data_IF_842293868668
#
_entry.id   IF_842293868668
#
_cell.length_a   1.000
_cell.length_b   1.000
_cell.length_c   1.000
_cell.angle_alpha   90.00
_cell.angle_beta   90.00
_cell.angle_gamma   90.00
#
_symmetry.space_group_name_H-M   'P 1'
#
loop_
_entity.id
_entity.type
_entity.pdbx_description
1 polymer ?
#
# COMPACT_ATOMS: atom_id res chain seq x y z
N UNK A 1 -6.21 20.90 30.31
CA UNK A 1 -6.83 19.82 29.54
C UNK A 1 -7.28 18.77 29.74
N UNK A 2 -8.68 18.94 30.04
CA UNK A 2 -9.92 17.63 30.15
C UNK A 2 -9.41 16.65 29.19
N UNK A 3 -9.38 15.42 29.69
CA UNK A 3 -9.34 14.14 28.82
C UNK A 3 -10.13 14.35 27.14
N UNK A 4 -11.54 14.83 27.13
CA UNK A 4 -12.06 14.65 26.30
C UNK A 4 -11.63 15.91 25.22
N UNK A 5 -11.18 16.58 25.47
CA UNK A 5 -9.94 17.86 25.01
C UNK A 5 -8.86 17.30 24.11
N UNK A 6 -8.22 16.20 24.67
CA UNK A 6 -7.01 15.43 24.18
C UNK A 6 -7.31 14.57 23.03
N UNK A 7 -8.60 14.10 23.38
CA UNK A 7 -9.61 12.78 22.31
C UNK A 7 -9.93 13.41 21.37
N UNK A 8 -10.61 14.71 21.53
CA UNK A 8 -11.16 15.89 20.40
C UNK A 8 -10.13 16.34 19.31
N UNK A 9 -8.78 16.26 19.78
CA UNK A 9 -8.11 17.03 18.96
C UNK A 9 -7.16 15.40 18.18
N UNK A 10 -6.89 14.78 18.75
CA UNK A 10 -6.39 13.48 18.85
C UNK A 10 -7.24 12.83 17.29
N UNK A 11 -8.37 12.31 17.37
CA UNK A 11 -9.52 12.39 16.66
C UNK A 11 -9.71 12.97 15.39
N UNK A 12 -9.52 14.13 15.56
CA UNK A 12 -9.64 15.48 14.49
C UNK A 12 -8.11 15.00 13.11
N UNK A 13 -7.22 15.16 13.82
CA UNK A 13 -6.23 14.41 13.31
C UNK A 13 -6.28 13.02 12.72
N UNK A 14 -6.70 11.81 13.32
CA UNK A 14 -6.81 10.79 12.79
C UNK A 14 -7.97 10.55 11.73
N UNK A 15 -8.87 11.05 11.82
CA UNK A 15 -9.76 10.94 10.81
C UNK A 15 -9.41 10.89 9.24
N UNK A 16 -8.17 11.66 9.24
CA UNK A 16 -7.75 12.00 8.10
C UNK A 16 -6.78 10.73 7.42
N UNK A 17 -6.48 9.80 8.06
CA UNK A 17 -5.79 8.19 7.90
C UNK A 17 -6.80 7.31 8.38
N UNK A 18 -7.64 7.15 8.62
CA UNK A 18 -8.50 6.76 9.58
C UNK A 18 -8.60 5.16 9.00
N UNK A 19 -8.63 4.95 7.45
CA UNK A 19 -8.46 3.38 7.10
C UNK A 19 -6.93 2.82 7.28
N UNK A 20 -6.28 3.83 7.69
CA UNK A 20 -4.81 3.38 8.38
C UNK A 20 -4.55 2.54 9.57
N UNK A 21 -5.61 3.45 10.28
CA UNK A 21 -5.53 2.95 11.80
C UNK A 21 -5.48 1.34 12.24
N UNK A 22 -5.26 1.01 13.16
CA UNK A 22 -5.67 -0.25 13.80
C UNK A 22 -6.72 0.03 14.41
N UNK A 23 -7.78 -1.52 14.23
CA UNK A 23 -8.78 -1.44 14.48
C UNK A 23 -9.19 -1.28 16.13
N UNK A 24 -8.10 -1.18 17.34
CA UNK A 24 -8.41 -0.50 18.52
C UNK A 24 -8.64 0.93 18.71
N UNK A 25 -7.45 1.63 17.63
CA UNK A 25 -7.78 3.17 17.54
C UNK A 25 -9.04 3.89 16.96
N UNK A 26 -9.51 2.67 15.99
CA UNK A 26 -10.32 3.20 14.77
C UNK A 26 -11.89 3.07 15.77
N UNK A 27 -11.60 2.34 16.47
CA UNK A 27 -13.20 1.78 17.54
C UNK A 27 -13.21 3.32 18.54
N UNK A 28 -11.59 3.46 19.31
CA UNK A 28 -11.68 4.82 19.91
C UNK A 28 -12.12 6.49 19.07
N UNK A 29 -11.69 6.49 18.08
CA UNK A 29 -11.95 7.97 16.96
C UNK A 29 -13.32 7.51 16.84
N UNK A 30 -14.27 6.35 16.25
CA UNK A 30 -15.57 6.07 15.62
C UNK A 30 -16.67 6.38 17.21
N UNK A 31 -16.27 5.95 18.57
CA UNK A 31 -16.71 5.98 19.52
C UNK A 31 -16.68 7.90 19.88
N UNK A 32 -15.76 8.90 19.80
CA UNK A 32 -15.70 9.94 19.47
C UNK A 32 -16.53 10.59 18.36
N UNK A 33 -16.63 10.43 17.22
CA UNK A 33 -17.11 11.08 16.59
C UNK A 33 -18.61 10.76 16.46
N UNK A 34 -19.15 9.76 16.79
CA UNK A 34 -20.45 9.40 17.54
C UNK A 34 -21.03 10.71 18.40
N UNK A 35 -20.11 11.45 19.56
CA UNK A 35 -20.40 11.64 20.62
C UNK A 35 -20.38 13.60 19.93
N UNK A 36 -19.19 13.59 19.31
CA UNK A 36 -18.98 15.47 18.97
C UNK A 36 -19.51 15.55 17.36
N UNK A 37 -20.14 16.62 17.59
CA UNK A 37 -20.68 16.88 16.54
C UNK A 37 -19.60 17.71 15.30
N UNK A 38 -18.27 18.28 15.77
CA UNK A 38 -17.46 18.69 14.97
C UNK A 38 -16.89 17.72 14.40
N UNK A 39 -16.82 16.43 15.04
CA UNK A 39 -15.52 15.42 14.28
C UNK A 39 -16.78 14.28 13.13
N UNK A 40 -18.04 14.69 13.25
CA UNK A 40 -18.55 14.00 12.75
C UNK A 40 -18.61 14.83 11.12
N UNK A 41 -18.73 15.80 11.21
CA UNK A 41 -19.03 16.38 10.19
C UNK A 41 -17.84 16.37 9.39
N UNK A 42 -16.76 16.42 10.28
CA UNK A 42 -15.74 16.23 9.09
C UNK A 42 -15.16 14.97 9.06
N UNK A 43 -15.58 13.75 8.96
CA UNK A 43 -15.76 12.53 9.42
C UNK A 43 -16.12 12.14 7.72
N UNK A 44 -17.86 12.80 7.71
CA UNK A 44 -18.85 12.82 6.46
C UNK A 44 -18.07 13.97 5.21
N UNK A 45 -17.54 14.77 5.73
CA UNK A 45 -16.91 15.69 4.61
C UNK A 45 -15.77 14.67 3.58
N UNK A 46 -15.21 14.18 4.30
CA UNK A 46 -13.89 13.31 3.93
C UNK A 46 -14.84 12.07 3.21
N UNK A 47 -15.40 11.46 3.49
CA UNK A 47 -16.36 10.37 2.89
C UNK A 47 -16.43 10.46 1.92
N UNK A 48 -17.51 11.71 1.80
CA UNK A 48 -18.45 12.55 0.35
C UNK A 48 -17.82 12.58 -0.67
N UNK A 49 -16.33 13.34 -0.78
CA UNK A 49 -15.64 13.73 -1.59
C UNK A 49 -15.74 14.84 -1.76
N UNK A 50 -16.93 15.76 -1.46
CA UNK A 50 -17.03 17.35 -1.74
C UNK A 50 -16.50 18.10 -0.87
N UNK A 51 -15.08 18.88 -1.10
CA UNK A 51 -15.08 19.87 -0.44
C UNK A 51 -15.53 21.28 -0.61
N UNK A 52 -16.02 22.08 0.40
CA UNK A 52 -16.56 23.66 0.69
C UNK A 52 -15.12 23.83 1.80
N UNK A 53 -14.40 24.81 1.59
CA UNK A 53 -13.59 25.48 1.94
C UNK A 53 -14.18 26.24 2.87
N UNK A 54 -14.61 26.01 4.49
CA UNK A 54 -14.75 26.54 5.43
C UNK A 54 -14.08 27.56 5.58
N UNK A 55 -13.68 28.62 5.43
CA UNK A 55 -13.23 29.84 6.10
C UNK A 55 -13.79 30.10 7.53
N UNK A 56 -12.70 29.78 8.48
CA UNK A 56 -12.75 30.24 9.45
C UNK A 56 -11.34 30.47 10.57
N UNK A 57 -10.78 31.55 9.93
CA UNK A 57 -10.16 32.39 10.94
C UNK A 57 -9.38 31.71 11.92
N UNK A 58 -8.01 32.04 12.40
CA UNK A 58 -6.95 32.10 13.29
C UNK A 58 -6.05 30.63 13.13
N UNK A 59 -4.86 30.63 13.07
CA UNK A 59 -3.60 30.06 13.01
C UNK A 59 -3.94 28.53 14.02
N UNK A 60 -3.68 27.81 13.02
CA UNK A 60 -3.59 26.29 12.89
C UNK A 60 -2.78 26.18 11.82
N UNK A 61 -1.45 25.81 11.60
CA UNK A 61 -0.20 25.56 11.26
C UNK A 61 -0.43 23.79 11.10
N UNK A 62 -1.57 23.74 10.19
CA UNK A 62 -2.09 22.03 9.92
C UNK A 62 -0.82 21.37 8.94
N UNK A 63 0.19 21.38 9.33
CA UNK A 63 1.08 20.31 8.75
C UNK A 63 2.21 19.27 8.74
N UNK A 64 1.75 18.37 9.67
CA UNK A 64 2.21 17.44 9.76
C UNK A 64 1.99 15.83 9.43
N UNK A 65 0.48 15.56 9.44
CA UNK A 65 0.18 13.83 8.91
C UNK A 65 0.16 14.05 7.85
N UNK A 66 -0.19 15.06 7.14
CA UNK A 66 -1.48 15.10 5.05
C UNK A 66 -0.52 14.72 5.03
N UNK A 67 1.44 15.21 4.90
CA UNK A 67 3.12 14.33 4.04
C UNK A 67 2.93 13.38 4.78
N UNK A 68 2.67 12.81 6.02
CA UNK A 68 2.93 11.27 6.53
C UNK A 68 2.05 10.42 5.45
N UNK A 69 1.26 10.75 4.71
CA UNK A 69 -0.27 10.03 4.60
C UNK A 69 0.33 9.82 3.01
N UNK A 70 1.28 10.61 2.36
CA UNK A 70 1.65 10.98 1.25
C UNK A 70 2.54 9.93 1.02
N UNK A 71 3.66 10.56 1.96
CA UNK A 71 4.88 9.43 2.04
C UNK A 71 4.51 8.05 2.19
N UNK A 72 3.38 7.76 2.98
CA UNK A 72 2.90 6.22 3.17
C UNK A 72 2.72 5.89 1.95
N UNK A 73 1.49 6.45 1.13
CA UNK A 73 1.62 6.23 -0.26
C UNK A 73 2.28 6.43 -1.29
N UNK A 74 3.38 6.84 -1.38
CA UNK A 74 4.44 7.26 -2.41
C UNK A 74 5.83 5.81 -2.28
N UNK A 75 5.52 5.56 -0.89
CA UNK A 75 6.36 4.19 -0.49
C UNK A 75 5.32 2.98 -1.27
N UNK A 76 4.57 3.00 -0.84
CA UNK A 76 3.67 1.93 -0.90
C UNK A 76 3.65 2.02 -2.82
N UNK A 77 3.53 2.80 -3.66
CA UNK A 77 3.44 2.76 -4.76
C UNK A 77 5.06 2.39 -5.37
N UNK A 78 6.33 3.24 -4.70
CA UNK A 78 7.28 2.59 -4.99
C UNK A 78 8.11 1.24 -5.00
N UNK A 79 7.07 0.81 -4.18
CA UNK A 79 7.47 -0.79 -3.60
C UNK A 79 6.35 -1.76 -4.53
N UNK A 80 5.51 -1.18 -5.53
CA UNK A 80 4.88 -1.69 -6.18
C UNK A 80 5.66 -1.50 -7.64
N UNK A 81 6.26 -0.31 -7.65
CA UNK A 81 6.77 0.12 -8.91
C UNK A 81 8.27 -1.02 -9.15
N UNK A 82 8.86 -1.10 -8.45
CA UNK A 82 10.06 -1.74 -7.62
C UNK A 82 9.43 -3.07 -8.48
N UNK A 83 8.77 -4.01 -7.85
CA UNK A 83 8.18 -5.60 -8.30
C UNK A 83 7.70 -5.61 -9.86
N UNK A 84 6.88 -4.42 -10.22
CA UNK A 84 6.89 -4.04 -11.65
C UNK A 84 7.55 -4.05 -12.66
N UNK A 85 8.73 -3.65 -12.25
CA UNK A 85 9.91 -3.51 -13.32
C UNK A 85 10.74 -4.90 -13.19
N UNK A 86 10.86 -5.14 -12.08
CA UNK A 86 11.93 -6.29 -12.40
C UNK A 86 11.07 -7.66 -12.95
N UNK A 87 9.82 -7.48 -12.62
CA UNK A 87 8.46 -8.40 -13.37
C UNK A 87 8.89 -8.54 -14.83
N UNK A 88 8.66 -7.11 -15.15
CA UNK A 88 8.96 -6.55 -16.78
C UNK A 88 9.95 -6.69 -17.36
N UNK A 89 11.28 -6.86 -16.92
CA UNK A 89 12.34 -7.17 -17.11
C UNK A 89 12.72 -8.33 -17.41
N UNK A 90 11.93 -9.39 -16.51
CA UNK A 90 12.44 -10.86 -16.96
C UNK A 90 11.38 -11.48 -17.99
N UNK A 91 10.44 -11.28 -18.23
CA UNK A 91 9.49 -10.84 -19.17
C UNK A 91 9.94 -10.40 -20.44
N UNK A 92 10.39 -9.07 -20.42
CA UNK A 92 10.78 -8.65 -21.79
C UNK A 92 12.30 -9.44 -22.16
N UNK A 93 12.90 -9.63 -21.45
CA UNK A 93 14.51 -10.69 -21.56
C UNK A 93 14.05 -11.98 -22.19
N UNK A 94 13.40 -12.42 -21.45
CA UNK A 94 12.31 -13.68 -21.86
C UNK A 94 11.76 -13.48 -23.59
N UNK A 95 11.13 -12.71 -23.73
CA UNK A 95 10.75 -12.32 -25.37
C UNK A 95 11.75 -11.66 -25.91
N UNK A 96 12.71 -11.38 -25.84
CA UNK A 96 13.82 -11.02 -26.37
C UNK A 96 14.75 -12.06 -27.28
N UNK A 97 15.23 -12.20 -25.65
CA UNK A 97 16.26 -14.07 -26.30
C UNK A 97 15.71 -15.20 -26.62
N UNK A 98 14.25 -15.74 -26.18
CA UNK A 98 14.38 -16.71 -26.58
C UNK A 98 12.57 -16.37 -27.61
N UNK A 99 12.81 -17.05 -28.72
CA UNK A 99 11.99 -17.25 -29.75
C UNK A 99 10.63 -18.71 -29.39
N UNK A 100 9.26 -17.71 -29.01
CA UNK A 100 8.26 -18.66 -28.28
C UNK A 100 7.80 -19.40 -28.98
N UNK A 101 8.08 -19.54 -30.14
CA UNK A 101 7.21 -20.58 -31.58
C UNK A 101 8.05 -22.05 -31.50
N UNK A 102 9.28 -21.48 -31.15
CA UNK A 102 10.72 -22.38 -31.54
C UNK A 102 11.11 -23.26 -30.01
N UNK A 103 10.81 -22.72 -29.21
CA UNK A 103 11.95 -22.92 -27.49
C UNK A 103 10.66 -21.83 -26.75
N UNK A 104 9.60 -22.82 -26.68
CA UNK A 104 8.49 -22.17 -25.60
C UNK A 104 8.98 -22.49 -24.23
N UNK A 105 9.66 -23.76 -24.32
CA UNK A 105 10.08 -24.59 -22.77
C UNK A 105 11.17 -24.30 -22.47
N UNK A 106 12.37 -23.59 -23.36
CA UNK A 106 13.73 -22.77 -22.45
C UNK A 106 13.17 -21.60 -22.17
N UNK A 107 12.02 -20.81 -22.93
CA UNK A 107 11.90 -19.44 -22.52
C UNK A 107 11.30 -19.20 -20.80
N UNK A 108 10.33 -20.67 -20.90
CA UNK A 108 9.63 -20.54 -19.48
C UNK A 108 11.15 -21.10 -18.39
N UNK A 109 11.66 -21.82 -18.30
CA UNK A 109 12.43 -22.32 -17.52
C UNK A 109 13.96 -21.40 -17.58
N UNK A 110 13.72 -20.53 -18.44
CA UNK A 110 14.45 -19.14 -18.15
C UNK A 110 13.68 -17.92 -17.45
N UNK A 111 11.98 -17.95 -17.42
CA UNK A 111 11.70 -17.06 -16.58
C UNK A 111 12.03 -17.55 -15.07
N UNK A 112 11.18 -19.01 -15.16
CA UNK A 112 11.30 -19.58 -13.92
C UNK A 112 13.02 -19.60 -12.87
N UNK A 113 13.85 -19.36 -13.52
CA UNK A 113 15.29 -19.11 -13.12
C UNK A 113 15.70 -17.72 -12.80
N UNK A 114 15.31 -17.06 -13.88
CA UNK A 114 15.42 -15.68 -13.54
C UNK A 114 14.54 -14.97 -12.21
N UNK A 115 12.87 -15.49 -12.58
CA UNK A 115 12.65 -15.23 -11.04
C UNK A 115 13.23 -15.60 -9.54
N UNK A 116 13.53 -16.86 -9.33
CA UNK A 116 14.53 -17.47 -8.54
C UNK A 116 15.71 -16.50 -8.19
N UNK A 117 16.29 -16.29 -9.22
CA UNK A 117 17.58 -15.48 -9.07
C UNK A 117 17.54 -14.25 -8.91
N UNK A 118 16.48 -13.02 -9.45
CA UNK A 118 16.49 -11.36 -9.45
C UNK A 118 14.93 -11.40 -8.07
N UNK A 119 14.09 -12.23 -8.63
CA UNK A 119 12.58 -11.45 -8.09
C UNK A 119 12.36 -11.97 -6.72
N UNK A 120 12.63 -13.69 -6.29
CA UNK A 120 13.02 -13.81 -4.83
C UNK A 120 13.82 -13.16 -4.06
N UNK A 121 15.03 -12.72 -4.12
CA UNK A 121 15.82 -12.35 -3.07
C UNK A 121 15.49 -10.30 -3.16
N UNK A 122 14.75 -9.80 -3.94
CA UNK A 122 14.54 -8.86 -4.27
C UNK A 122 13.00 -8.57 -3.18
N UNK A 123 12.09 -9.47 -3.46
CA UNK A 123 11.08 -9.82 -2.67
C UNK A 123 11.03 -10.10 -1.19
N UNK A 124 12.24 -10.77 -0.80
CA UNK A 124 12.41 -10.66 0.51
C UNK A 124 12.82 -9.85 0.97
N UNK A 125 13.63 -8.67 0.29
CA UNK A 125 14.50 -7.28 1.20
C UNK A 125 13.08 -6.62 1.12
N UNK A 126 12.03 -6.41 -0.11
CA UNK A 126 11.36 -5.66 0.37
C UNK A 126 9.87 -5.75 1.16
N UNK A 127 10.14 -7.37 1.19
CA UNK A 127 8.77 -7.84 2.67
C UNK A 127 9.43 -7.06 4.13
N UNK A 128 10.71 -7.31 4.06
CA UNK A 128 11.41 -6.80 5.28
C UNK A 128 11.30 -5.40 5.39
N UNK A 129 11.52 -4.49 4.79
CA UNK A 129 11.26 -3.09 4.69
C UNK A 129 9.82 -3.15 4.74
N UNK A 130 8.25 -3.78 3.96
CA UNK A 130 7.19 -3.61 4.51
C UNK A 130 6.59 -4.19 5.65
N UNK A 131 7.95 -4.75 6.36
CA UNK A 131 7.27 -4.96 8.17
C UNK A 131 7.66 -4.16 8.61
N UNK A 132 8.74 -3.03 8.45
CA UNK A 132 8.97 -2.19 9.18
C UNK A 132 7.94 -0.96 9.26
N UNK A 133 7.40 -0.52 7.73
CA UNK A 133 6.73 0.62 7.47
C UNK A 133 5.52 0.37 7.55
N UNK A 134 4.66 -0.64 7.05
CA UNK A 134 3.01 -0.62 6.91
C UNK A 134 2.69 -1.67 7.97
N UNK A 135 1.17 -1.52 7.95
CA UNK A 135 0.45 -2.44 8.88
C UNK A 135 0.75 -3.75 8.25
N UNK A 136 0.04 -4.96 9.72
CA UNK A 136 0.06 -6.14 9.30
C UNK A 136 -1.03 -6.97 8.30
N UNK A 137 -1.68 -6.11 7.92
CA UNK A 137 -2.32 -6.49 6.60
C UNK A 137 -1.78 -6.38 5.52
N UNK A 138 -1.28 -5.42 5.29
CA UNK A 138 -0.46 -4.84 4.33
C UNK A 138 1.19 -5.95 3.94
N UNK A 139 1.52 -6.54 5.05
CA UNK A 139 2.56 -7.49 5.52
C UNK A 139 1.99 -8.67 4.43
N UNK A 140 0.97 -9.10 5.06
CA UNK A 140 0.30 -10.47 4.52
C UNK A 140 -0.35 -10.39 3.19
N UNK A 141 -0.50 -9.46 2.67
CA UNK A 141 -0.96 -9.12 1.15
C UNK A 141 0.48 -9.59 0.61
N UNK A 142 1.26 -8.76 1.02
CA UNK A 142 2.54 -8.54 -0.36
C UNK A 142 3.04 -9.87 0.13
N UNK A 143 3.31 -10.32 0.97
CA UNK A 143 3.85 -11.76 0.95
C UNK A 143 2.92 -12.94 0.22
N UNK A 144 1.80 -12.89 0.39
CA UNK A 144 0.76 -14.19 -0.34
C UNK A 144 1.44 -13.38 -1.86
N UNK A 145 0.69 -12.47 -2.87
CA UNK A 145 1.40 -11.61 -3.44
C UNK A 145 2.92 -12.16 -4.00
N UNK A 146 3.74 -12.58 -3.09
CA UNK A 146 4.99 -12.46 -3.71
C UNK A 146 5.23 -13.80 -4.22
N UNK A 147 4.82 -14.85 -3.14
CA UNK A 147 4.46 -16.18 -3.02
C UNK A 147 4.03 -16.99 -4.44
N UNK A 148 2.48 -15.90 -4.92
CA UNK A 148 1.56 -16.07 -5.94
C UNK A 148 2.96 -15.93 -7.25
N UNK A 149 3.56 -14.93 -7.10
CA UNK A 149 4.70 -14.70 -8.45
C UNK A 149 5.73 -15.92 -8.52
N UNK A 150 6.48 -16.59 -7.31
CA UNK A 150 7.44 -16.97 -6.98
C UNK A 150 7.01 -18.75 -7.72
N UNK A 151 5.06 -19.24 -6.99
CA UNK A 151 4.92 -20.16 -7.55
C UNK A 151 4.70 -20.43 -8.89
N UNK A 152 3.63 -19.04 -9.64
CA UNK A 152 2.64 -19.73 -10.44
C UNK A 152 3.40 -18.83 -11.72
N UNK A 153 4.62 -17.70 -11.63
CA UNK A 153 4.98 -17.00 -12.58
C UNK A 153 4.71 -17.78 -14.00
N UNK A 154 5.58 -19.01 -13.92
CA UNK A 154 5.81 -20.08 -15.34
C UNK A 154 4.80 -20.55 -15.43
N UNK A 155 3.87 -20.92 -14.24
CA UNK A 155 2.29 -21.70 -15.15
C UNK A 155 1.26 -20.48 -15.54
N UNK A 156 1.66 -19.61 -14.99
CA UNK A 156 0.25 -18.36 -15.70
C UNK A 156 1.00 -17.84 -16.92
N UNK A 157 2.43 -18.16 -17.19
CA UNK A 157 2.80 -17.53 -18.65
C UNK A 157 2.32 -18.89 -19.79
N UNK A 158 2.60 -19.86 -19.30
CA UNK A 158 2.49 -21.33 -20.42
C UNK A 158 0.96 -21.56 -20.39
N UNK A 159 0.28 -21.19 -19.43
CA UNK A 159 -1.31 -21.28 -20.23
C UNK A 159 -1.65 -19.94 -20.85
N UNK A 160 -0.90 -18.82 -21.09
CA UNK A 160 -1.11 -17.20 -21.81
C UNK A 160 -0.72 -18.00 -23.19
N UNK A 161 -0.33 -18.84 -23.33
CA UNK A 161 0.86 -18.84 -24.63
C UNK A 161 1.41 -20.50 -24.79
#
# INVERSE_FOLDING_TARGET
MEDSEKIHILSRELISVFDELEQETQEVVLEHIQNCSECRQLFNELAEGNYPMLELSEEVEIKPLKKLVQFNHGLKWLFISIRALILFYILYSSFHFYNWELSADAAIEYIKSATFMFYFPAAIFLSVFTIVFFAKRWIILSILFDLGIIFFLDTLISILY
#
